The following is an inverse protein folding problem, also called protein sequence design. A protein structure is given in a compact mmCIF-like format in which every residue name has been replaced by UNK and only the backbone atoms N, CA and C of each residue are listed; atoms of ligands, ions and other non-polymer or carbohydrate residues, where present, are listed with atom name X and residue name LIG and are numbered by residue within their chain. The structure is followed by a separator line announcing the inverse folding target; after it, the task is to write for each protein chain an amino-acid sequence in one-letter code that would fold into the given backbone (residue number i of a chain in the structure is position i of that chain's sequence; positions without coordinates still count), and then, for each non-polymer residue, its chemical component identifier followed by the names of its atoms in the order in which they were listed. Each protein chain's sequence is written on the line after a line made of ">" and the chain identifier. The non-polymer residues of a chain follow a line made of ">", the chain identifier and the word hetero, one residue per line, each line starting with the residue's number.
data_IF_962823047041
#
_entry.id   IF_962823047041
#
_cell.length_a   1.000
_cell.length_b   1.000
_cell.length_c   1.000
_cell.angle_alpha   90.00
_cell.angle_beta   90.00
_cell.angle_gamma   90.00
#
_symmetry.space_group_name_H-M   'P 1'
#
loop_
_entity.id
_entity.type
_entity.pdbx_description
1 polymer ?
#
# COMPACT_ATOMS: atom_id res chain seq x y z
N UNK A 1 40.61 -19.08 80.87
CA UNK A 1 40.01 -18.30 79.86
C UNK A 1 39.67 -18.76 78.45
N UNK A 2 38.58 -19.22 78.42
CA UNK A 2 37.97 -19.56 77.36
C UNK A 2 37.62 -18.17 76.69
N UNK A 3 37.87 -18.25 75.79
CA UNK A 3 37.89 -17.46 74.63
C UNK A 3 36.54 -17.28 74.05
N UNK A 4 35.65 -16.39 74.44
CA UNK A 4 34.47 -16.07 74.22
C UNK A 4 34.38 -15.62 72.47
N UNK A 5 34.07 -16.66 71.53
CA UNK A 5 33.81 -16.25 70.39
C UNK A 5 32.60 -15.77 70.07
N UNK A 6 32.74 -14.39 69.86
CA UNK A 6 31.66 -13.51 69.70
C UNK A 6 30.53 -13.97 69.23
N UNK A 7 29.81 -13.83 70.15
CA UNK A 7 27.99 -14.56 69.91
C UNK A 7 27.35 -13.74 68.51
N UNK A 8 27.94 -12.12 68.01
CA UNK A 8 27.39 -11.43 67.56
C UNK A 8 27.52 -11.34 66.09
N UNK A 9 28.67 -11.96 65.63
CA UNK A 9 28.50 -12.48 64.14
C UNK A 9 27.73 -13.65 63.39
N UNK A 10 27.45 -14.58 64.51
CA UNK A 10 26.93 -15.71 64.16
C UNK A 10 25.40 -16.09 64.32
N UNK A 11 24.89 -15.36 65.05
CA UNK A 11 23.44 -14.55 65.41
C UNK A 11 22.99 -13.37 64.07
N UNK A 12 23.82 -12.98 63.79
CA UNK A 12 23.74 -11.63 62.76
C UNK A 12 23.99 -12.59 61.31
N UNK A 13 24.51 -13.65 61.06
CA UNK A 13 24.29 -14.45 59.73
C UNK A 13 22.81 -15.37 59.27
N UNK A 14 23.11 -16.27 60.89
CA UNK A 14 21.20 -16.84 60.86
C UNK A 14 20.27 -15.94 60.58
N UNK A 15 20.57 -14.60 61.22
CA UNK A 15 19.03 -13.36 60.72
C UNK A 15 19.09 -13.23 59.36
N UNK A 16 20.49 -13.24 58.68
CA UNK A 16 20.37 -13.33 57.59
C UNK A 16 20.36 -13.98 56.16
N UNK A 17 20.32 -15.15 56.70
CA UNK A 17 19.33 -16.21 55.82
C UNK A 17 18.21 -15.85 55.19
N UNK A 18 17.16 -15.90 55.58
CA UNK A 18 15.69 -15.37 54.95
C UNK A 18 16.30 -14.50 53.27
N UNK A 19 16.70 -13.36 53.94
CA UNK A 19 17.10 -12.25 53.48
C UNK A 19 17.97 -12.29 52.35
N UNK A 20 18.85 -13.56 52.07
CA UNK A 20 19.56 -14.01 51.33
C UNK A 20 18.79 -14.67 50.44
N UNK A 21 18.07 -15.59 50.86
CA UNK A 21 17.00 -16.65 49.80
C UNK A 21 16.36 -15.75 49.11
N UNK A 22 15.62 -14.58 49.82
CA UNK A 22 14.52 -13.86 48.86
C UNK A 22 15.49 -12.86 48.25
N UNK A 23 16.82 -12.75 48.54
CA UNK A 23 17.21 -12.00 47.04
C UNK A 23 17.78 -12.88 45.97
N UNK A 24 18.46 -14.16 46.48
CA UNK A 24 18.66 -15.07 44.88
C UNK A 24 17.26 -15.13 44.49
N UNK A 25 16.38 -15.66 44.99
CA UNK A 25 15.31 -15.56 44.32
C UNK A 25 14.87 -14.38 43.34
N UNK A 26 15.22 -13.05 43.57
CA UNK A 26 14.98 -11.70 43.25
C UNK A 26 15.39 -11.87 42.04
N UNK A 27 17.03 -11.98 42.33
CA UNK A 27 17.82 -12.46 40.96
C UNK A 27 17.10 -13.55 40.33
N UNK A 28 17.39 -14.46 40.20
CA UNK A 28 16.46 -15.55 39.58
C UNK A 28 15.45 -14.30 38.77
N UNK A 29 14.24 -14.07 39.26
CA UNK A 29 13.43 -13.58 38.33
C UNK A 29 13.69 -12.31 37.30
N UNK A 30 14.41 -11.43 38.06
CA UNK A 30 15.08 -10.29 37.41
C UNK A 30 15.94 -11.11 36.03
N UNK A 31 17.10 -11.95 36.75
CA UNK A 31 17.68 -12.90 34.98
C UNK A 31 16.50 -13.45 34.10
N UNK A 32 15.98 -14.27 34.58
CA UNK A 32 14.55 -14.10 33.43
C UNK A 32 14.15 -13.30 32.63
N UNK A 33 13.67 -11.56 33.34
CA UNK A 33 13.02 -11.03 32.86
C UNK A 33 14.23 -10.18 31.77
N UNK A 34 15.95 -10.16 32.14
CA UNK A 34 16.04 -10.15 31.18
C UNK A 34 16.60 -11.05 30.34
N UNK A 35 16.64 -12.05 30.09
CA UNK A 35 17.01 -13.11 28.78
C UNK A 35 15.90 -12.96 28.13
N UNK A 36 14.47 -12.67 29.00
CA UNK A 36 13.09 -12.38 27.92
C UNK A 36 13.16 -11.08 27.32
N UNK A 37 13.53 -10.34 27.79
CA UNK A 37 14.01 -8.77 27.30
C UNK A 37 14.61 -9.22 25.87
N UNK A 38 15.72 -9.87 25.90
CA UNK A 38 16.74 -10.23 24.41
C UNK A 38 15.50 -10.85 23.49
N UNK A 39 14.91 -11.76 24.24
CA UNK A 39 13.88 -12.62 23.33
C UNK A 39 12.94 -11.15 22.69
N UNK A 40 12.24 -10.34 23.48
CA UNK A 40 11.29 -9.85 22.96
C UNK A 40 11.92 -8.22 22.11
N UNK A 41 13.25 -8.42 22.18
CA UNK A 41 14.26 -7.54 21.61
C UNK A 41 14.45 -8.01 20.09
N UNK A 42 14.56 -9.69 19.51
CA UNK A 42 14.88 -10.38 18.75
C UNK A 42 13.39 -10.37 17.94
N UNK A 43 12.49 -10.92 18.55
CA UNK A 43 10.82 -10.80 18.60
C UNK A 43 10.44 -9.63 17.79
N UNK A 44 10.92 -8.00 18.69
CA UNK A 44 10.11 -6.76 17.65
C UNK A 44 11.08 -6.83 16.42
N UNK A 45 12.36 -7.17 16.67
CA UNK A 45 13.24 -6.95 14.90
C UNK A 45 12.25 -7.68 13.60
N UNK A 46 12.52 -9.19 14.48
CA UNK A 46 11.25 -9.81 13.57
C UNK A 46 9.53 -9.35 13.18
N UNK A 47 9.14 -8.75 14.13
CA UNK A 47 7.84 -8.21 13.76
C UNK A 47 7.94 -7.15 12.65
N UNK A 48 8.88 -6.13 13.04
CA UNK A 48 8.93 -4.70 12.09
C UNK A 48 10.05 -4.87 10.72
N UNK A 49 10.16 -6.30 10.64
CA UNK A 49 11.32 -6.80 9.25
C UNK A 49 10.37 -7.66 8.71
N UNK A 50 8.72 -8.35 9.26
CA UNK A 50 7.95 -9.28 8.17
C UNK A 50 6.97 -7.96 7.49
N UNK A 51 6.36 -8.61 6.27
CA UNK A 51 5.26 -7.93 5.62
C UNK A 51 3.94 -8.20 5.57
N UNK A 52 3.98 -9.12 7.13
CA UNK A 52 2.42 -9.67 7.17
C UNK A 52 2.36 -8.98 8.49
N UNK A 53 1.74 -7.67 8.61
CA UNK A 53 0.96 -7.25 9.36
C UNK A 53 -0.46 -6.94 8.86
N UNK A 54 -0.69 -6.69 7.88
CA UNK A 54 -2.40 -6.74 7.77
C UNK A 54 -1.86 -7.64 5.97
N UNK A 55 -3.15 -8.20 6.36
CA UNK A 55 -3.45 -8.95 5.30
C UNK A 55 -4.81 -8.65 4.89
N UNK A 56 -5.10 -8.00 3.39
CA UNK A 56 -6.54 -7.73 2.77
C UNK A 56 -6.33 -9.26 1.54
N UNK A 57 -8.01 -10.24 1.65
CA UNK A 57 -8.69 -11.22 1.03
C UNK A 57 -9.43 -10.17 0.14
N UNK A 58 -9.35 -10.66 -1.25
CA UNK A 58 -10.68 -10.25 -2.02
C UNK A 58 -11.70 -11.63 -2.41
N UNK A 59 -11.05 -13.02 -1.51
CA UNK A 59 -12.27 -14.06 -2.21
C UNK A 59 -11.44 -15.00 -2.89
N UNK A 60 -12.36 -14.75 -3.76
CA UNK A 60 -12.69 -15.53 -5.20
C UNK A 60 -12.21 -14.40 -6.35
N UNK A 61 -11.86 -12.82 -5.88
CA UNK A 61 -11.65 -11.98 -6.89
C UNK A 61 -12.32 -10.62 -6.70
N UNK A 62 -11.58 -9.68 -6.44
CA UNK A 62 -12.74 -8.22 -6.64
C UNK A 62 -12.39 -7.76 -7.98
N UNK A 63 -13.18 -7.31 -8.86
CA UNK A 63 -12.49 -6.56 -10.26
C UNK A 63 -12.46 -5.37 -9.78
N UNK A 64 -11.55 -4.77 -9.56
CA UNK A 64 -11.09 -3.34 -10.07
C UNK A 64 -11.60 -2.48 -10.96
N UNK A 65 -12.39 -1.66 -11.65
CA UNK A 65 -12.42 -1.41 -12.77
C UNK A 65 -11.44 -0.34 -13.07
N UNK A 66 -10.59 0.59 -12.50
CA UNK A 66 -9.79 1.11 -12.65
C UNK A 66 -8.45 0.61 -13.19
N UNK A 67 -7.71 -0.63 -12.47
CA UNK A 67 -6.53 -1.11 -12.88
C UNK A 67 -7.16 -2.58 -13.82
N UNK A 68 -8.02 -2.72 -14.18
CA UNK A 68 -8.57 -3.52 -14.56
C UNK A 68 -8.40 -5.07 -14.33
N UNK A 69 -8.28 -5.12 -12.73
CA UNK A 69 -7.89 -6.40 -12.78
C UNK A 69 -8.61 -6.99 -11.68
N UNK A 70 -8.79 -8.55 -11.34
CA UNK A 70 -9.11 -8.78 -9.81
C UNK A 70 -7.95 -8.74 -9.18
N UNK A 71 -8.54 -8.17 -8.09
CA UNK A 71 -7.79 -8.02 -6.21
C UNK A 71 -7.85 -9.82 -5.95
N UNK A 72 -6.85 -10.14 -5.51
CA UNK A 72 -6.65 -11.33 -5.22
C UNK A 72 -6.51 -11.50 -3.62
N UNK A 73 -5.37 -11.31 -3.21
CA UNK A 73 -5.09 -10.63 -1.86
C UNK A 73 -3.73 -10.15 -1.88
N UNK A 74 -3.72 -8.82 -0.82
CA UNK A 74 -2.47 -8.04 -0.45
C UNK A 74 -2.18 -8.37 0.90
N UNK A 75 -0.77 -8.14 1.11
CA UNK A 75 -0.18 -8.65 2.49
C UNK A 75 0.94 -7.05 2.64
N UNK A 76 0.57 -6.00 3.80
CA UNK A 76 1.94 -5.07 3.48
C UNK A 76 2.55 -5.23 5.19
N UNK A 77 2.93 -5.10 5.31
CA UNK A 77 4.33 -4.72 6.31
C UNK A 77 4.71 -2.83 6.54
N UNK A 78 5.58 -3.09 7.48
CA UNK A 78 6.05 -1.77 7.79
C UNK A 78 7.04 -0.69 6.63
N UNK A 79 7.68 -1.66 5.77
CA UNK A 79 8.66 -1.07 4.86
C UNK A 79 8.19 -1.59 3.38
N UNK A 80 7.09 -2.73 2.88
CA UNK A 80 7.75 -3.39 2.15
C UNK A 80 6.09 -3.69 2.11
N UNK A 81 5.11 -3.37 1.07
CA UNK A 81 3.45 -3.58 0.55
C UNK A 81 3.62 -4.82 -0.80
N UNK A 82 2.73 -5.68 -0.53
CA UNK A 82 2.81 -6.81 -1.43
C UNK A 82 1.46 -7.25 -2.15
N UNK A 83 1.05 -6.74 -3.64
CA UNK A 83 -0.42 -6.85 -3.86
C UNK A 83 0.00 -8.37 -4.88
N UNK A 84 -1.02 -8.80 -4.95
CA UNK A 84 -1.47 -9.94 -6.18
C UNK A 84 -2.60 -9.79 -6.56
N UNK A 85 -2.23 -9.57 -7.64
CA UNK A 85 -3.74 -9.63 -9.15
C UNK A 85 -3.56 -10.58 -10.07
N UNK A 86 -4.90 -10.35 -10.82
CA UNK A 86 -5.05 -11.29 -11.78
C UNK A 86 -5.04 -10.04 -13.16
N UNK A 87 -4.69 -9.99 -13.99
CA UNK A 87 -5.29 -9.30 -15.29
C UNK A 87 -6.04 -10.49 -16.35
N UNK A 88 -7.02 -10.04 -16.34
CA UNK A 88 -7.96 -11.19 -17.82
C UNK A 88 -7.91 -10.43 -18.94
N UNK A 89 -7.24 -11.52 -19.88
CA UNK A 89 -6.66 -10.64 -21.01
C UNK A 89 -7.99 -11.96 -22.06
N UNK A 90 -8.62 -10.85 -22.58
CA UNK A 90 -9.31 -11.63 -23.64
C UNK A 90 -8.63 -12.30 -24.87
N UNK A 91 -9.29 -13.86 -24.98
CA UNK A 91 -8.90 -14.28 -26.00
C UNK A 91 -9.43 -13.17 -27.70
N UNK A 92 -8.17 -13.35 -28.72
CA UNK A 92 -8.16 -12.85 -29.92
C UNK A 92 -9.53 -13.27 -30.54
N UNK A 93 -9.85 -15.00 -30.30
CA UNK A 93 -10.93 -15.31 -30.95
C UNK A 93 -12.13 -15.41 -30.60
N UNK A 94 -11.87 -15.14 -29.14
CA UNK A 94 -13.45 -14.91 -28.49
C UNK A 94 -14.32 -14.24 -28.64
N UNK A 95 -15.76 -14.07 -29.08
CA UNK A 95 -16.94 -13.79 -29.15
C UNK A 95 -16.72 -12.67 -28.00
N UNK A 96 -16.43 -11.18 -27.45
CA UNK A 96 -16.52 -10.63 -26.41
C UNK A 96 -16.57 -9.36 -26.51
N UNK A 97 -17.21 -8.48 -25.49
CA UNK A 97 -17.21 -6.75 -25.66
C UNK A 97 -16.08 -6.51 -24.96
N UNK A 98 -15.20 -5.79 -25.32
CA UNK A 98 -13.82 -5.18 -25.33
C UNK A 98 -14.28 -3.91 -24.98
N UNK A 99 -13.28 -3.26 -23.56
CA UNK A 99 -12.97 -2.14 -23.72
C UNK A 99 -11.87 -1.55 -24.79
N UNK A 100 -12.31 -0.33 -25.61
CA UNK A 100 -11.14 0.20 -26.14
C UNK A 100 -9.59 0.31 -25.87
N UNK A 101 -9.12 0.87 -24.14
CA UNK A 101 -7.75 0.92 -23.93
C UNK A 101 -7.41 -0.65 -23.82
N UNK A 102 -8.13 -1.94 -23.88
CA UNK A 102 -7.67 -3.40 -23.92
C UNK A 102 -6.67 -3.32 -25.32
N UNK A 103 -6.89 -2.57 -26.27
CA UNK A 103 -5.80 -3.03 -27.14
C UNK A 103 -4.60 -2.25 -27.20
N UNK A 104 -4.67 -1.00 -26.03
CA UNK A 104 -3.24 0.19 -26.28
C UNK A 104 -2.12 -0.32 -25.41
N UNK A 105 -1.10 0.02 -25.69
CA UNK A 105 -0.03 -0.35 -24.63
C UNK A 105 -0.35 0.01 -23.36
N UNK A 106 0.45 -0.86 -22.15
CA UNK A 106 -0.18 -0.08 -20.73
C UNK A 106 1.23 0.45 -20.31
N UNK A 107 2.58 -0.19 -21.00
CA UNK A 107 4.26 0.17 -20.53
C UNK A 107 4.00 1.44 -21.51
N UNK A 108 5.22 2.32 -20.71
CA UNK A 108 5.43 3.45 -20.87
C UNK A 108 6.47 3.49 -22.07
N UNK A 109 7.60 2.11 -21.78
CA UNK A 109 8.27 1.96 -22.55
C UNK A 109 7.79 1.34 -24.38
N UNK A 110 7.16 0.37 -24.38
CA UNK A 110 6.11 -0.22 -26.03
C UNK A 110 5.31 1.46 -26.12
N UNK A 111 4.99 2.22 -24.90
CA UNK A 111 4.30 3.83 -26.29
C UNK A 111 5.37 4.45 -26.06
N UNK A 112 6.53 4.48 -25.91
CA UNK A 112 7.45 5.58 -26.61
C UNK A 112 8.16 4.85 -27.75
N UNK A 113 8.67 3.86 -27.97
CA UNK A 113 9.14 3.46 -28.88
C UNK A 113 7.81 3.47 -30.14
N UNK A 114 6.66 3.03 -29.64
CA UNK A 114 5.39 3.22 -30.94
C UNK A 114 5.30 4.34 -30.66
N UNK A 115 5.58 5.34 -30.51
CA UNK A 115 5.34 6.73 -30.85
C UNK A 115 6.71 7.18 -31.94
N UNK A 116 7.77 7.03 -31.13
CA UNK A 116 9.49 7.11 -32.26
C UNK A 116 8.90 6.22 -33.63
N UNK A 117 8.80 5.32 -33.50
CA UNK A 117 8.04 4.10 -35.06
C UNK A 117 7.35 4.83 -35.57
N UNK A 118 6.10 5.76 -34.85
CA UNK A 118 5.57 6.68 -35.76
C UNK A 118 5.62 7.93 -36.38
N UNK A 119 6.37 8.42 -35.86
CA UNK A 119 6.96 9.63 -36.37
C UNK A 119 7.78 9.68 -37.69
N UNK A 120 8.68 8.64 -37.72
CA UNK A 120 8.96 8.07 -39.16
C UNK A 120 8.14 7.54 -40.39
N UNK A 121 6.80 7.44 -40.20
CA UNK A 121 6.10 6.87 -41.21
C UNK A 121 5.15 8.02 -41.79
N UNK A 122 5.38 7.63 -43.06
CA UNK A 122 4.99 9.06 -44.21
C UNK A 122 3.78 9.54 -43.90
N UNK A 123 2.64 8.71 -43.82
CA UNK A 123 1.07 9.75 -43.65
C UNK A 123 1.21 10.41 -42.47
N UNK A 124 1.91 10.53 -41.20
CA UNK A 124 2.17 11.18 -40.49
C UNK A 124 2.49 12.33 -40.64
N UNK A 125 3.87 12.69 -41.74
CA UNK A 125 4.22 13.74 -41.87
C UNK A 125 3.01 14.54 -42.85
N UNK A 126 2.60 13.79 -43.31
CA UNK A 126 1.10 13.93 -44.54
C UNK A 126 0.34 14.85 -43.49
N UNK A 127 -0.26 13.79 -42.35
CA UNK A 127 -1.11 14.44 -41.57
C UNK A 127 -0.55 15.82 -41.15
N UNK A 128 0.28 16.11 -40.66
CA UNK A 128 1.22 16.97 -40.02
C UNK A 128 1.12 18.30 -41.07
N UNK A 129 0.80 18.08 -42.39
CA UNK A 129 0.97 19.21 -43.27
C UNK A 129 -0.58 19.34 -44.04
N UNK A 130 -1.41 18.76 -44.13
CA UNK A 130 -2.97 18.56 -44.16
C UNK A 130 -3.52 19.96 -44.24
N UNK A 131 -3.87 20.81 -45.04
CA UNK A 131 -4.53 22.26 -44.99
C UNK A 131 -5.45 22.21 -44.07
N UNK A 132 -6.26 22.99 -43.31
CA UNK A 132 -7.38 22.62 -42.26
C UNK A 132 -8.25 23.49 -43.32
N UNK A 133 -9.37 23.20 -43.17
CA UNK A 133 -10.88 23.66 -44.02
C UNK A 133 -10.93 25.09 -42.95
N UNK A 134 -11.87 25.99 -43.18
CA UNK A 134 -12.12 27.36 -42.58
C UNK A 134 -13.29 27.16 -41.73
N UNK A 135 -13.83 26.04 -42.36
CA UNK A 135 -15.03 25.98 -41.11
C UNK A 135 -15.08 25.91 -40.13
N UNK A 136 -15.94 26.54 -39.18
CA UNK A 136 -16.10 26.56 -37.70
C UNK A 136 -16.15 25.39 -36.89
N UNK A 137 -16.10 24.42 -37.69
CA UNK A 137 -16.41 23.40 -36.82
C UNK A 137 -14.50 21.79 -36.36
N UNK A 138 -14.64 21.23 -36.09
CA UNK A 138 -13.55 20.38 -35.90
C UNK A 138 -13.93 19.21 -37.15
N UNK A 139 -12.88 19.16 -38.00
CA UNK A 139 -13.09 18.72 -39.01
C UNK A 139 -11.80 17.59 -39.42
N UNK A 140 -12.41 16.71 -40.23
CA UNK A 140 -11.13 15.35 -40.58
C UNK A 140 -9.74 15.43 -40.66
N UNK A 141 -9.50 16.88 -41.56
CA UNK A 141 -8.16 17.64 -41.22
C UNK A 141 -7.76 17.68 -39.89
N UNK A 142 -8.32 18.70 -39.24
CA UNK A 142 -8.11 19.13 -37.94
C UNK A 142 -7.56 17.52 -36.68
N UNK A 143 -8.63 16.52 -36.96
CA UNK A 143 -7.81 15.46 -36.30
C UNK A 143 -6.76 14.66 -36.68
N UNK A 144 -6.60 14.26 -37.82
CA UNK A 144 -5.48 14.34 -38.46
C UNK A 144 -4.16 14.72 -38.05
N UNK A 145 -4.06 16.14 -38.12
CA UNK A 145 -3.13 16.45 -37.20
C UNK A 145 -2.94 16.70 -35.99
N UNK A 146 -3.88 17.03 -35.12
CA UNK A 146 -3.86 17.02 -33.89
C UNK A 146 -3.23 15.63 -33.49
N UNK A 147 -3.46 14.54 -33.92
CA UNK A 147 -3.03 13.48 -33.68
C UNK A 147 -1.62 13.03 -34.61
N UNK A 148 -1.20 14.03 -35.23
CA UNK A 148 0.29 13.61 -35.89
C UNK A 148 0.75 15.02 -35.40
N UNK A 149 0.73 15.55 -34.59
CA UNK A 149 1.09 16.43 -33.70
C UNK A 149 1.41 15.98 -32.07
N UNK A 150 0.82 15.28 -32.26
CA UNK A 150 0.98 13.87 -30.46
C UNK A 150 1.53 13.20 -30.25
N UNK A 151 1.88 12.68 -31.77
CA UNK A 151 2.62 11.26 -31.99
C UNK A 151 3.94 11.82 -32.31
N UNK A 152 4.80 12.68 -33.10
CA UNK A 152 5.49 13.74 -33.08
C UNK A 152 6.09 13.94 -31.83
N UNK A 153 5.21 14.37 -30.38
CA UNK A 153 6.06 15.08 -29.38
C UNK A 153 5.76 16.70 -29.72
N UNK A 154 5.09 17.15 -30.59
CA UNK A 154 4.72 18.63 -30.53
C UNK A 154 3.98 18.89 -29.73
N UNK A 155 4.19 19.39 -28.71
CA UNK A 155 3.64 19.65 -27.67
C UNK A 155 2.74 21.07 -28.02
N UNK A 156 3.36 21.93 -28.56
CA UNK A 156 2.48 23.54 -28.30
C UNK A 156 1.54 23.35 -29.22
N UNK A 157 1.65 22.51 -30.70
CA UNK A 157 0.85 22.24 -31.63
C UNK A 157 -0.55 21.68 -31.09
N UNK A 158 -0.32 20.24 -30.20
CA UNK A 158 -0.90 19.74 -29.73
C UNK A 158 -2.11 20.03 -29.06
N UNK A 159 -1.50 20.95 -28.04
CA UNK A 159 -2.46 21.84 -26.42
C UNK A 159 -3.07 22.80 -27.90
N UNK A 160 -2.68 23.45 -28.92
CA UNK A 160 -3.57 24.06 -29.44
C UNK A 160 -4.71 23.64 -29.88
N UNK A 161 -4.72 22.45 -30.93
CA UNK A 161 -5.55 21.45 -31.18
C UNK A 161 -6.39 20.91 -30.17
N UNK A 162 -5.91 20.56 -29.48
CA UNK A 162 -6.50 20.61 -28.49
C UNK A 162 -7.58 21.28 -27.33
N UNK A 163 -7.10 22.18 -27.54
CA UNK A 163 -7.63 23.28 -26.63
C UNK A 163 -9.19 23.88 -27.72
N UNK A 164 -8.75 23.68 -29.15
CA UNK A 164 -9.73 24.03 -30.18
C UNK A 164 -10.83 22.79 -29.97
N UNK A 165 -10.33 21.41 -29.94
CA UNK A 165 -11.29 19.90 -29.54
C UNK A 165 -12.44 20.66 -28.22
N UNK A 166 -11.14 20.23 -27.40
CA UNK A 166 -12.44 20.97 -26.08
C UNK A 166 -12.95 21.89 -26.21
N UNK A 167 -12.71 23.60 -26.66
CA UNK A 167 -14.05 24.12 -26.98
C UNK A 167 -14.73 24.07 -28.24
N UNK A 168 -14.68 23.32 -29.24
CA UNK A 168 -15.62 23.45 -30.29
C UNK A 168 -16.28 21.69 -29.75
N UNK A 169 -15.94 20.57 -29.38
CA UNK A 169 -16.68 19.42 -29.40
C UNK A 169 -16.83 19.46 -28.08
N UNK A 170 -16.02 19.34 -26.96
CA UNK A 170 -16.43 19.10 -25.50
C UNK A 170 -17.58 19.80 -25.01
N UNK A 171 -17.08 20.99 -24.83
CA UNK A 171 -17.79 22.22 -24.83
C UNK A 171 -19.59 21.96 -24.76
N UNK A 172 -19.68 20.80 -25.69
CA UNK A 172 -21.43 21.04 -26.41
C UNK A 172 -22.18 20.59 -25.15
N UNK A 173 -24.04 20.91 -24.94
CA UNK A 173 -24.67 20.25 -24.07
C UNK A 173 -24.38 18.64 -23.99
N UNK A 174 -24.58 18.09 -25.55
CA UNK A 174 -24.65 16.94 -25.76
C UNK A 174 -23.40 16.15 -25.44
N UNK A 175 -22.23 16.51 -25.54
CA UNK A 175 -21.00 15.73 -25.36
C UNK A 175 -20.66 16.00 -23.30
N UNK A 176 -21.06 17.08 -22.88
CA UNK A 176 -20.70 17.58 -21.63
C UNK A 176 -21.77 16.27 -20.57
N UNK A 177 -22.93 16.02 -21.32
CA UNK A 177 -23.83 14.91 -20.20
C UNK A 177 -23.05 13.05 -20.40
N UNK A 178 -22.09 13.38 -21.76
CA UNK A 178 -21.63 12.00 -21.29
C UNK A 178 -19.95 11.73 -20.45
N UNK A 179 -19.97 12.96 -20.10
CA UNK A 179 -18.90 13.38 -18.99
C UNK A 179 -19.60 13.29 -17.23
N UNK A 180 -20.39 13.61 -17.29
CA UNK A 180 -20.90 14.08 -15.87
C UNK A 180 -21.72 12.94 -15.22
N UNK A 181 -21.17 12.08 -14.96
CA UNK A 181 -21.55 10.69 -14.04
C UNK A 181 -22.66 11.16 -12.91
N UNK A 182 -23.58 10.61 -12.79
CA UNK A 182 -24.22 10.25 -11.43
C UNK A 182 -23.32 9.92 -10.20
N UNK A 183 -23.66 10.17 -8.92
CA UNK A 183 -22.99 9.40 -8.07
C UNK A 183 -23.09 8.02 -7.59
N UNK A 184 -23.95 7.22 -8.42
CA UNK A 184 -24.84 6.16 -8.33
C UNK A 184 -23.88 4.76 -9.09
N UNK A 185 -23.71 3.87 -7.74
CA UNK A 185 -22.85 2.63 -8.04
C UNK A 185 -22.81 1.95 -9.40
N UNK A 186 -21.94 1.74 -10.09
CA UNK A 186 -21.52 1.59 -11.29
C UNK A 186 -22.37 0.33 -12.10
N UNK A 187 -22.74 0.18 -13.16
CA UNK A 187 -23.69 -0.93 -13.36
C UNK A 187 -22.88 -2.03 -13.85
N UNK A 188 -22.27 -2.72 -13.56
CA UNK A 188 -21.49 -4.03 -14.09
C UNK A 188 -22.36 -4.86 -15.21
N UNK A 189 -21.64 -5.04 -16.51
CA UNK A 189 -22.20 -5.56 -17.94
C UNK A 189 -21.44 -6.56 -18.07
N UNK A 190 -21.65 -8.27 -18.26
CA UNK A 190 -21.20 -8.94 -18.44
C UNK A 190 -20.89 -8.87 -20.26
N UNK A 191 -19.65 -8.66 -20.19
CA UNK A 191 -18.54 -8.75 -21.53
C UNK A 191 -19.22 -9.93 -22.17
N UNK A 192 -19.51 -11.68 -22.08
CA UNK A 192 -19.70 -12.11 -22.80
C UNK A 192 -21.21 -12.54 -23.66
N UNK A 193 -21.91 -11.33 -22.52
CA UNK A 193 -23.84 -11.48 -23.38
C UNK A 193 -23.50 -10.58 -24.34
N UNK A 194 -23.13 -10.72 -25.68
CA UNK A 194 -23.09 -9.62 -26.94
C UNK A 194 -24.13 -9.42 -27.40
N UNK A 195 -24.88 -10.59 -27.78
CA UNK A 195 -26.31 -10.27 -28.02
C UNK A 195 -27.36 -9.61 -27.49
N UNK A 196 -27.39 -9.64 -26.09
CA UNK A 196 -27.55 -8.70 -25.51
C UNK A 196 -27.75 -7.31 -25.11
N UNK A 197 -26.66 -7.19 -25.32
CA UNK A 197 -25.78 -5.97 -25.26
C UNK A 197 -26.32 -5.20 -26.55
N UNK A 198 -25.99 -6.80 -27.32
CA UNK A 198 -26.31 -5.42 -28.59
C UNK A 198 -28.28 -5.30 -28.97
N UNK A 199 -28.88 -6.02 -28.42
CA UNK A 199 -30.37 -6.25 -28.76
C UNK A 199 -30.82 -4.67 -27.68
N UNK A 200 -30.20 -4.83 -26.45
CA UNK A 200 -30.49 -3.69 -25.34
C UNK A 200 -30.10 -2.59 -26.26
N UNK A 201 -29.32 -2.59 -27.15
CA UNK A 201 -28.56 -1.29 -27.14
C UNK A 201 -27.61 -0.64 -26.23
N UNK A 202 -27.09 -1.20 -25.21
CA UNK A 202 -26.78 -0.99 -23.74
C UNK A 202 -25.47 0.19 -23.75
N UNK A 203 -24.68 0.12 -24.49
CA UNK A 203 -23.69 1.53 -24.96
C UNK A 203 -24.14 2.58 -26.42
N UNK A 204 -25.32 2.09 -26.76
CA UNK A 204 -25.65 2.94 -27.90
C UNK A 204 -24.42 2.65 -29.34
N UNK A 205 -24.34 4.38 -29.74
CA UNK A 205 -23.21 4.05 -30.77
C UNK A 205 -21.84 4.33 -30.22
N UNK A 206 -21.69 3.91 -28.67
CA UNK A 206 -20.19 3.94 -28.17
C UNK A 206 -19.20 2.44 -28.59
N UNK A 207 -21.00 1.20 -28.77
CA UNK A 207 -19.88 0.24 -29.33
C UNK A 207 -20.02 0.47 -30.75
N UNK A 208 -18.78 -0.21 -30.79
CA UNK A 208 -18.34 0.00 -32.16
C UNK A 208 -17.50 -1.58 -32.37
N UNK A 209 -17.70 -2.15 -33.70
CA UNK A 209 -16.73 -3.33 -34.14
C UNK A 209 -15.83 -2.80 -35.13
N UNK A 210 -14.71 -3.32 -34.11
CA UNK A 210 -13.38 -3.13 -35.42
C UNK A 210 -12.58 -4.26 -35.59
N UNK A 211 -12.02 -3.95 -36.80
CA UNK A 211 -11.21 -5.29 -37.06
C UNK A 211 -9.77 -5.32 -36.65
N UNK A 212 -9.13 -5.85 -36.33
CA UNK A 212 -7.65 -5.68 -35.83
C UNK A 212 -7.19 -6.90 -35.64
N UNK A 213 -5.81 -7.36 -36.26
CA UNK A 213 -5.06 -8.23 -36.37
C UNK A 213 -5.63 -9.81 -37.16
N UNK A 214 -6.89 -8.72 -38.34
CA UNK A 214 -7.49 -9.77 -39.32
C UNK A 214 -8.81 -10.62 -38.35
N UNK A 215 -9.40 -9.96 -36.68
CA UNK A 215 -10.25 -10.43 -35.95
C UNK A 215 -11.23 -9.16 -36.15
N UNK A 216 -12.61 -9.31 -36.29
CA UNK A 216 -13.29 -8.55 -35.59
C UNK A 216 -13.97 -8.86 -34.39
N UNK A 217 -13.90 -7.66 -34.01
CA UNK A 217 -14.40 -7.76 -32.16
C UNK A 217 -15.18 -6.36 -31.65
N UNK A 218 -15.85 -6.60 -30.94
CA UNK A 218 -16.39 -5.73 -30.51
C UNK A 218 -15.90 -4.68 -29.33
N UNK A 219 -15.63 -3.31 -29.54
CA UNK A 219 -15.09 -2.53 -28.59
C UNK A 219 -16.29 -1.32 -28.02
N UNK A 220 -16.01 -1.27 -26.62
CA UNK A 220 -16.39 0.47 -26.25
C UNK A 220 -15.83 0.98 -26.36
N UNK A 221 -16.38 2.40 -27.11
CA UNK A 221 -15.02 3.64 -27.59
C UNK A 221 -16.38 4.45 -27.67
N UNK A 222 -16.19 5.46 -26.32
CA UNK A 222 -16.67 6.33 -26.18
C UNK A 222 -17.36 7.46 -27.58
N UNK A 223 -18.22 8.31 -27.42
CA UNK A 223 -18.79 8.79 -28.72
C UNK A 223 -18.03 9.83 -28.79
N UNK A 224 -17.16 10.47 -27.98
CA UNK A 224 -16.88 12.26 -27.90
C UNK A 224 -15.25 11.62 -28.26
N UNK A 225 -14.94 10.59 -28.11
CA UNK A 225 -13.14 9.59 -28.13
C UNK A 225 -13.38 9.42 -29.76
N UNK A 226 -14.53 8.70 -30.21
CA UNK A 226 -14.62 8.54 -31.84
C UNK A 226 -14.72 10.02 -32.65
N UNK A 227 -15.16 11.12 -31.94
CA UNK A 227 -14.87 12.47 -32.53
C UNK A 227 -13.73 12.61 -32.80
N UNK A 228 -13.04 12.15 -31.91
CA UNK A 228 -11.07 13.02 -32.00
C UNK A 228 -10.55 12.15 -32.71
N UNK A 229 -10.64 11.13 -33.04
CA UNK A 229 -10.24 10.47 -34.21
C UNK A 229 -10.59 10.14 -35.61
N UNK A 230 -8.99 10.31 -36.78
CA UNK A 230 -9.51 10.71 -37.90
C UNK A 230 -10.15 8.94 -38.49
N UNK A 231 -10.73 9.14 -39.33
CA UNK A 231 -11.33 7.97 -39.73
C UNK A 231 -10.36 7.12 -40.83
N UNK A 232 -10.79 5.92 -40.69
CA UNK A 232 -9.86 5.02 -41.05
C UNK A 232 -8.76 4.53 -40.00
N UNK A 233 -8.52 4.69 -38.94
CA UNK A 233 -7.83 4.92 -37.57
C UNK A 233 -6.96 3.23 -37.47
N UNK A 234 -8.04 2.53 -37.82
CA UNK A 234 -7.96 0.97 -37.75
C UNK A 234 -7.03 0.02 -38.94
N UNK A 235 -6.81 0.95 -40.20
CA UNK A 235 -6.11 0.52 -40.57
C UNK A 235 -4.60 0.42 -40.15
N UNK A 236 -4.35 1.11 -39.36
CA UNK A 236 -2.76 1.15 -38.93
C UNK A 236 -2.56 0.97 -37.50
N UNK A 237 -1.69 0.04 -37.45
CA UNK A 237 -2.16 -1.06 -36.13
C UNK A 237 -1.32 -0.57 -35.10
N UNK A 238 0.28 0.60 -34.76
CA UNK A 238 0.51 1.49 -34.23
C UNK A 238 -0.31 2.68 -33.46
N UNK A 239 -1.38 2.81 -34.46
CA UNK A 239 -2.41 4.00 -33.76
C UNK A 239 -3.41 3.41 -33.18
N UNK A 240 -3.63 1.65 -33.31
CA UNK A 240 -4.71 1.34 -32.53
C UNK A 240 -4.02 0.68 -31.48
N UNK A 241 -2.62 1.08 -31.00
CA UNK A 241 -2.34 0.45 -30.10
C UNK A 241 -2.03 1.55 -29.35
N UNK A 242 -2.02 2.77 -29.79
CA UNK A 242 -1.95 4.01 -28.82
C UNK A 242 -3.06 5.20 -28.54
N UNK A 243 -4.16 4.27 -29.06
CA UNK A 243 -5.44 5.05 -29.19
C UNK A 243 -5.80 5.43 -27.24
N UNK A 244 -5.70 4.56 -26.44
CA UNK A 244 -5.73 4.76 -25.40
C UNK A 244 -4.92 5.62 -24.69
N UNK A 245 -3.52 5.68 -25.08
CA UNK A 245 -2.85 6.61 -24.36
C UNK A 245 -2.88 8.46 -25.19
N UNK A 246 -3.79 8.24 -26.38
CA UNK A 246 -3.68 9.66 -27.14
C UNK A 246 -5.17 10.14 -26.44
N UNK A 247 -6.37 8.71 -26.54
CA UNK A 247 -7.61 9.22 -25.65
C UNK A 247 -7.27 9.93 -24.61
N UNK A 248 -6.27 9.38 -23.34
CA UNK A 248 -5.63 9.66 -22.08
C UNK A 248 -5.44 11.11 -22.08
N UNK A 249 -4.45 11.56 -23.16
CA UNK A 249 -3.71 12.86 -23.42
C UNK A 249 -4.34 13.77 -23.93
N UNK A 250 -6.06 13.46 -24.50
CA UNK A 250 -6.53 15.12 -24.64
C UNK A 250 -7.39 15.27 -23.60
N UNK A 251 -7.51 14.05 -22.82
CA UNK A 251 -8.80 14.32 -21.42
C UNK A 251 -9.89 13.85 -21.54
N UNK A 252 -10.12 12.76 -22.17
CA UNK A 252 -11.42 12.20 -22.30
C UNK A 252 -11.44 10.88 -21.68
N UNK A 253 -11.98 10.72 -20.72
CA UNK A 253 -12.56 9.57 -19.48
C UNK A 253 -13.07 8.27 -20.49
N UNK A 254 -12.43 7.49 -19.88
CA UNK A 254 -12.30 5.95 -20.45
C UNK A 254 -13.51 5.05 -19.76
N UNK A 255 -14.67 5.74 -19.60
CA UNK A 255 -16.16 5.13 -19.33
C UNK A 255 -17.25 5.50 -20.13
N UNK A 256 -17.98 4.62 -20.13
CA UNK A 256 -19.31 5.42 -21.17
C UNK A 256 -20.61 4.93 -20.12
N UNK A 257 -21.78 5.82 -19.92
CA UNK A 257 -23.17 6.32 -19.11
C UNK A 257 -24.03 6.04 -20.16
N UNK A 258 -25.05 5.22 -19.37
CA UNK A 258 -26.38 5.05 -19.73
C UNK A 258 -26.92 5.95 -19.30
N UNK A 259 -28.50 6.42 -20.19
CA UNK A 259 -29.43 7.30 -20.28
C UNK A 259 -29.45 8.10 -19.22
N UNK A 260 -29.63 7.26 -17.92
CA UNK A 260 -29.72 7.41 -16.91
C UNK A 260 -27.85 8.65 -15.79
N UNK A 261 -27.01 8.64 -16.57
CA UNK A 261 -25.63 8.83 -16.58
C UNK A 261 -25.16 8.09 -15.41
N UNK A 262 -25.20 6.97 -15.43
CA UNK A 262 -24.84 5.78 -14.19
C UNK A 262 -23.33 5.23 -15.19
N UNK A 263 -22.49 5.53 -14.52
CA UNK A 263 -21.37 4.31 -15.28
C UNK A 263 -21.33 3.18 -15.33
N UNK A 264 -21.30 2.66 -16.81
CA UNK A 264 -21.35 1.30 -17.28
C UNK A 264 -19.47 0.43 -17.38
N UNK A 265 -19.83 -0.69 -16.69
CA UNK A 265 -18.26 -1.33 -15.95
C UNK A 265 -18.51 -2.73 -17.11
N UNK A 266 -17.19 -2.86 -18.01
CA UNK A 266 -17.51 -4.60 -18.72
C UNK A 266 -16.52 -4.92 -17.49
N UNK A 267 -17.26 -6.41 -16.70
CA UNK A 267 -16.72 -7.02 -15.80
C UNK A 267 -16.69 -8.40 -16.22
N UNK A 268 -15.04 -8.93 -16.32
CA UNK A 268 -15.40 -10.21 -16.95
C UNK A 268 -15.78 -11.21 -16.00
N UNK A 269 -16.21 -12.46 -16.37
CA UNK A 269 -16.14 -13.55 -15.16
C UNK A 269 -14.80 -13.72 -14.60
N UNK A 270 -15.41 -14.08 -13.27
CA UNK A 270 -14.30 -14.89 -11.93
C UNK A 270 -13.37 -15.83 -12.34
N UNK A 271 -12.45 -15.67 -11.73
CA UNK A 271 -11.03 -16.83 -12.50
C UNK A 271 -11.42 -18.07 -11.68
N UNK A 272 -11.07 -18.82 -12.58
CA UNK A 272 -11.42 -20.57 -12.33
C UNK A 272 -10.08 -20.40 -11.28
N UNK A 273 -10.97 -21.49 -10.07
CA UNK A 273 -10.09 -22.06 -8.81
C UNK A 273 -8.73 -22.36 -8.88
N UNK A 274 -8.49 -23.30 -10.32
CA UNK A 274 -7.34 -23.66 -10.32
C UNK A 274 -6.27 -22.92 -11.33
N UNK A 275 -6.65 -21.71 -11.49
CA UNK A 275 -5.83 -21.04 -12.52
C UNK A 275 -5.89 -21.66 -13.57
N UNK A 276 -5.52 -20.61 -15.06
CA UNK A 276 -5.71 -20.77 -16.01
C UNK A 276 -6.83 -20.37 -16.96
N UNK A 277 -6.62 -20.81 -18.71
CA UNK A 277 -7.17 -20.55 -19.40
C UNK A 277 -8.61 -20.93 -19.55
N UNK A 278 -9.80 -19.86 -19.62
CA UNK A 278 -11.30 -19.81 -20.33
C UNK A 278 -11.44 -20.08 -21.23
N UNK A 279 -12.74 -20.50 -22.07
CA UNK A 279 -12.92 -20.43 -23.56
C UNK A 279 -13.05 -18.80 -24.26
N UNK A 280 -12.83 -17.91 -23.13
CA UNK A 280 -13.02 -16.31 -23.42
C UNK A 280 -11.83 -15.78 -23.24
N UNK A 281 -11.19 -16.19 -21.32
CA UNK A 281 -10.31 -15.24 -20.87
C UNK A 281 -9.01 -16.40 -20.40
N UNK A 282 -8.02 -15.73 -20.46
CA UNK A 282 -6.50 -15.98 -20.06
C UNK A 282 -6.79 -15.11 -18.66
N UNK A 283 -6.09 -15.79 -17.59
CA UNK A 283 -6.25 -15.16 -16.66
C UNK A 283 -4.29 -15.07 -15.96
N UNK A 284 -3.32 -13.66 -15.98
CA UNK A 284 -2.51 -14.06 -16.02
C UNK A 284 -2.15 -13.60 -14.46
N UNK A 285 -1.26 -14.14 -13.48
CA UNK A 285 -1.19 -13.71 -12.62
C UNK A 285 -0.15 -12.27 -12.65
N UNK A 286 -0.44 -11.46 -11.72
CA UNK A 286 0.70 -10.40 -11.90
C UNK A 286 1.04 -10.08 -10.04
N UNK A 287 1.94 -10.29 -9.58
CA UNK A 287 2.02 -10.25 -8.44
C UNK A 287 2.92 -8.99 -8.53
N UNK A 288 2.96 -8.62 -7.28
CA UNK A 288 3.60 -6.82 -7.81
C UNK A 288 4.05 -6.31 -5.97
N UNK A 289 5.30 -6.74 -5.71
CA UNK A 289 5.86 -6.13 -4.43
C UNK A 289 6.72 -5.13 -4.66
N UNK A 290 6.67 -3.89 -3.48
CA UNK A 290 7.32 -2.73 -3.85
C UNK A 290 7.32 -2.07 -2.20
N UNK A 291 9.00 -2.10 -2.40
CA UNK A 291 9.60 -1.03 -0.98
C UNK A 291 8.16 0.15 -0.61
N UNK A 292 7.75 0.90 0.31
CA UNK A 292 7.07 2.25 0.71
C UNK A 292 7.92 2.75 0.61
N UNK A 293 8.03 3.90 -0.35
CA UNK A 293 9.08 5.34 -0.80
C UNK A 293 7.97 5.98 0.33
N UNK A 294 8.33 5.98 1.85
CA UNK A 294 8.15 7.01 2.76
C UNK A 294 8.19 8.80 2.43
N UNK A 295 8.79 9.22 1.35
CA UNK A 295 9.37 10.56 0.97
C UNK A 295 9.01 10.46 -0.26
N UNK A 296 7.80 10.04 -1.33
CA UNK A 296 7.18 10.68 -2.78
C UNK A 296 7.33 12.29 -3.12
N UNK A 297 8.30 12.17 -4.14
CA UNK A 297 7.21 13.82 -4.60
C UNK A 297 5.76 13.78 -4.77
N UNK A 298 5.56 14.94 -4.82
CA UNK A 298 3.95 15.26 -4.83
C UNK A 298 3.32 15.35 -6.03
N UNK A 299 3.90 15.07 -7.12
CA UNK A 299 3.52 14.32 -8.19
C UNK A 299 3.30 12.77 -8.17
N UNK A 300 4.01 11.94 -7.67
CA UNK A 300 3.92 11.09 -7.91
C UNK A 300 3.25 9.89 -6.65
N UNK A 301 2.95 10.90 -5.84
CA UNK A 301 1.78 10.74 -4.97
C UNK A 301 0.49 10.64 -5.27
N UNK A 302 0.09 11.63 -6.14
CA UNK A 302 -1.23 11.72 -6.88
C UNK A 302 -1.53 11.03 -7.86
N UNK A 303 -0.60 10.39 -8.60
CA UNK A 303 -0.52 9.72 -9.51
C UNK A 303 -0.93 8.10 -8.94
N UNK A 304 -1.05 7.72 -7.66
CA UNK A 304 -1.02 6.73 -7.27
C UNK A 304 -2.39 6.84 -6.20
N UNK A 305 -3.43 5.76 -6.88
CA UNK A 305 -4.81 6.36 -6.44
C UNK A 305 -4.68 4.94 -4.84
N UNK A 306 -3.95 4.36 -4.77
CA UNK A 306 -4.02 3.73 -3.45
C UNK A 306 -3.19 4.59 -2.15
N UNK A 307 -2.81 5.71 -2.29
CA UNK A 307 -2.03 6.25 -1.36
C UNK A 307 -2.09 7.94 -1.18
N UNK A 308 -2.65 8.19 0.03
CA UNK A 308 -3.16 9.71 -0.12
C UNK A 308 -1.75 10.28 0.88
N UNK A 309 -1.39 11.76 1.50
CA UNK A 309 -0.94 12.60 2.20
C UNK A 309 -1.00 11.90 3.57
N UNK A 310 -2.43 11.84 3.97
CA UNK A 310 -2.51 11.27 5.54
C UNK A 310 -1.89 9.74 5.82
N UNK A 311 -2.74 8.96 4.74
CA UNK A 311 -1.87 7.39 5.15
C UNK A 311 -0.56 7.66 4.98
N UNK A 312 -0.11 8.38 4.37
CA UNK A 312 2.04 8.69 4.24
C UNK A 312 2.05 9.18 5.80
N UNK A 313 1.56 10.22 6.51
CA UNK A 313 1.68 10.36 7.60
C UNK A 313 1.49 9.15 8.51
N UNK A 314 0.61 8.92 8.85
CA UNK A 314 0.53 7.60 9.63
C UNK A 314 1.64 6.43 9.33
N UNK A 315 2.26 6.46 8.19
CA UNK A 315 3.31 4.94 7.71
C UNK A 315 4.67 5.93 8.17
N UNK A 316 4.96 7.00 7.91
CA UNK A 316 6.15 7.77 8.47
C UNK A 316 6.07 7.36 10.27
N UNK A 317 5.13 8.21 10.93
CA UNK A 317 5.18 7.66 12.78
C UNK A 317 5.29 6.76 12.97
N UNK A 318 4.65 5.75 12.06
CA UNK A 318 4.69 4.35 12.59
C UNK A 318 6.08 3.33 12.38
N UNK A 319 6.94 3.85 11.35
CA UNK A 319 8.25 3.37 10.88
C UNK A 319 9.26 4.53 12.20
N UNK A 320 8.76 5.67 12.07
CA UNK A 320 9.51 6.55 13.61
C UNK A 320 9.46 6.29 14.46
N UNK A 321 8.57 5.83 15.59
CA UNK A 321 8.09 4.87 16.56
C UNK A 321 8.63 3.60 16.54
N UNK A 322 8.31 2.81 15.61
CA UNK A 322 8.85 1.15 15.37
C UNK A 322 10.72 1.53 15.86
N UNK A 323 11.43 2.64 15.00
CA UNK A 323 12.73 2.32 15.60
C UNK A 323 13.04 3.28 16.25
N UNK A 324 12.57 3.97 17.26
CA UNK A 324 12.78 4.15 18.30
C UNK A 324 12.59 3.58 19.45
N UNK A 325 11.75 2.63 19.43
CA UNK A 325 10.64 1.39 20.23
C UNK A 325 12.32 0.53 20.34
N UNK A 326 13.10 0.30 19.24
CA UNK A 326 14.15 -0.81 19.15
C UNK A 326 15.28 -0.08 19.30
N UNK A 327 15.85 1.33 19.30
CA UNK A 327 16.94 1.63 20.33
C UNK A 327 16.76 1.70 21.67
N UNK A 328 15.22 2.06 21.90
CA UNK A 328 15.04 1.80 23.84
C UNK A 328 14.86 0.71 24.02
N UNK A 329 14.45 -0.36 23.40
CA UNK A 329 14.77 -1.57 23.98
C UNK A 329 16.24 -2.00 24.44
N UNK A 330 17.16 -1.72 23.08
CA UNK A 330 18.43 -2.24 23.20
C UNK A 330 19.13 -1.90 24.39
N UNK A 331 18.61 0.13 24.47
CA UNK A 331 19.33 0.42 25.67
C UNK A 331 18.80 -0.55 27.18
N UNK A 332 17.51 -0.70 27.35
CA UNK A 332 17.02 -1.71 28.29
C UNK A 332 17.26 -2.54 28.61
N UNK A 333 17.66 -3.51 27.18
CA UNK A 333 18.51 -5.20 27.68
C UNK A 333 19.38 -4.68 28.19
N UNK A 334 20.65 -4.10 27.84
CA UNK A 334 22.24 -3.54 28.11
C UNK A 334 21.54 -3.13 29.62
N UNK A 335 20.90 -2.12 29.97
CA UNK A 335 21.09 -1.73 31.77
C UNK A 335 20.44 -2.79 32.20
N UNK A 336 19.38 -3.79 32.01
CA UNK A 336 18.93 -4.94 32.63
C UNK A 336 19.89 -6.30 32.91
N UNK A 337 21.28 -6.10 31.99
CA UNK A 337 22.04 -6.91 32.43
C UNK A 337 23.17 -6.30 32.98
N UNK A 338 23.56 -5.06 33.32
CA UNK A 338 23.93 -4.04 33.94
C UNK A 338 24.00 -4.37 35.38
N UNK A 339 22.14 -4.44 35.85
CA UNK A 339 22.28 -4.52 37.22
C UNK A 339 22.35 -5.64 38.07
N UNK A 340 23.19 -6.68 37.31
CA UNK A 340 23.60 -7.64 37.91
C UNK A 340 25.37 -7.60 37.65
N UNK A 341 25.73 -6.35 37.64
CA UNK A 341 27.38 -6.70 37.53
C UNK A 341 27.32 -5.04 38.53
N UNK A 342 26.34 -4.10 38.88
CA UNK A 342 26.59 -3.23 40.16
C UNK A 342 25.08 -3.86 40.97
N UNK A 343 25.19 -3.91 42.01
CA UNK A 343 24.02 -4.11 43.10
C UNK A 343 23.39 -2.41 43.62
N UNK A 344 23.56 -1.74 43.09
CA UNK A 344 23.02 -1.01 42.99
C UNK A 344 21.47 -0.63 43.13
N UNK A 345 20.29 -0.37 44.13
CA UNK A 345 19.23 -0.46 43.64
C UNK A 345 18.66 0.80 42.02
N UNK A 346 18.97 1.44 41.94
CA UNK A 346 19.00 2.95 41.22
C UNK A 346 19.40 2.52 39.89
N UNK A 347 20.02 1.19 39.26
CA UNK A 347 19.91 0.88 38.40
C UNK A 347 18.65 0.12 37.57
N UNK A 348 18.41 -0.48 38.64
CA UNK A 348 17.10 -1.55 38.20
C UNK A 348 15.84 -0.96 38.46
N UNK A 349 15.64 0.35 38.70
CA UNK A 349 14.72 1.53 38.37
C UNK A 349 14.86 2.27 37.03
N UNK A 350 16.30 2.48 37.09
CA UNK A 350 16.56 2.84 35.23
C UNK A 350 16.11 2.03 34.18
N UNK A 351 16.58 0.28 34.29
CA UNK A 351 16.17 -0.02 33.99
C UNK A 351 14.59 -0.78 33.49
N UNK A 352 14.25 -0.87 34.27
CA UNK A 352 12.62 -0.96 34.72
C UNK A 352 11.71 0.27 33.91
N UNK A 353 11.96 1.45 34.39
CA UNK A 353 11.88 2.69 33.60
C UNK A 353 11.54 2.39 32.03
N UNK A 354 13.16 2.43 31.60
CA UNK A 354 13.48 2.06 30.02
C UNK A 354 12.66 1.14 29.43
N UNK A 355 11.86 -0.28 30.06
CA UNK A 355 11.24 -1.28 29.90
C UNK A 355 9.47 -0.85 29.71
N UNK A 356 9.31 0.36 31.01
CA UNK A 356 7.88 1.29 30.44
C UNK A 356 8.19 1.78 28.95
N UNK A 357 9.12 2.45 29.14
CA UNK A 357 9.03 3.77 27.86
C UNK A 357 9.10 2.74 26.87
N UNK A 358 9.76 1.68 26.23
CA UNK A 358 9.75 0.52 25.46
C UNK A 358 8.52 0.30 25.07
N UNK A 359 7.62 0.18 26.40
CA UNK A 359 6.25 -0.96 26.33
C UNK A 359 5.39 0.29 25.60
N UNK A 360 5.58 1.37 26.13
CA UNK A 360 4.71 2.81 25.60
C UNK A 360 4.81 3.11 24.31
N UNK A 361 5.93 2.74 23.77
CA UNK A 361 6.18 3.29 22.61
C UNK A 361 5.98 2.27 21.19
N UNK A 362 6.17 0.90 21.85
CA UNK A 362 5.39 -0.28 21.47
C UNK A 362 3.98 -0.38 20.83
N UNK A 363 3.23 0.68 21.78
CA UNK A 363 1.55 0.27 21.98
C UNK A 363 1.37 1.83 20.93
N UNK A 364 1.96 2.88 20.83
CA UNK A 364 2.16 3.77 19.88
C UNK A 364 2.56 3.32 18.52
N UNK A 365 2.95 2.26 18.24
CA UNK A 365 2.87 1.44 16.75
C UNK A 365 1.67 1.07 16.29
N UNK A 366 1.15 0.01 17.47
CA UNK A 366 0.23 -0.74 17.40
C UNK A 366 -1.28 0.60 17.11
N UNK A 367 -1.14 1.42 17.98
CA UNK A 367 -2.06 2.30 17.70
C UNK A 367 -2.58 3.17 16.48
N UNK A 368 -1.32 3.65 16.24
CA UNK A 368 -0.71 4.22 14.84
C UNK A 368 -1.39 3.06 13.27
N UNK A 369 -1.22 2.01 13.47
CA UNK A 369 -1.56 1.06 12.38
C UNK A 369 -2.74 0.79 12.76
N UNK A 370 -3.59 0.42 13.88
CA UNK A 370 -5.39 0.21 13.79
C UNK A 370 -6.00 1.60 12.98
N UNK A 371 -5.08 3.04 13.45
CA UNK A 371 -5.62 4.21 13.49
C UNK A 371 -5.36 4.28 11.23
N UNK A 372 -4.15 4.12 11.28
CA UNK A 372 -4.30 3.39 9.61
C UNK A 372 -5.30 2.75 8.77
N UNK A 373 -5.24 1.76 9.35
CA UNK A 373 -6.44 0.68 8.75
C UNK A 373 -7.77 1.13 8.61
N UNK A 374 -8.48 2.18 9.83
CA UNK A 374 -9.63 2.64 9.77
C UNK A 374 -9.73 3.23 8.79
N UNK A 375 -8.72 4.74 9.03
CA UNK A 375 -8.80 5.51 7.81
C UNK A 375 -8.78 4.94 6.44
N UNK A 376 -7.72 3.84 6.06
CA UNK A 376 -7.90 3.26 5.05
C UNK A 376 -8.91 2.87 4.52
N UNK A 377 -9.67 2.03 5.03
CA UNK A 377 -11.17 1.56 4.79
C UNK A 377 -12.07 2.39 4.68
N UNK A 378 -12.20 3.75 4.64
CA UNK A 378 -13.52 4.69 5.16
C UNK A 378 -12.87 5.79 3.62
N UNK A 379 -11.30 5.89 3.57
CA UNK A 379 -11.00 6.95 2.39
C UNK A 379 -10.26 6.38 1.57
N UNK A 380 -9.49 5.03 1.36
CA UNK A 380 -9.17 4.56 0.71
C UNK A 380 -9.78 3.35 -0.58
N UNK A 381 -10.96 3.54 -1.18
CA UNK A 381 -11.17 2.06 -1.81
C UNK A 381 -10.49 1.50 -2.53
N UNK A 382 -9.38 2.30 -3.55
CA UNK A 382 -8.33 1.40 -3.98
C UNK A 382 -7.33 0.63 -3.43
N UNK A 383 -7.46 0.81 -2.09
CA UNK A 383 -6.08 -0.19 -1.58
C UNK A 383 -7.05 -1.22 -0.50
N UNK A 384 -8.58 -0.67 -0.22
CA UNK A 384 -9.31 -1.27 0.15
C UNK A 384 -10.53 -1.32 -0.57
N UNK A 385 -11.18 -2.68 -1.75
CA UNK A 385 -12.15 -2.43 -2.73
C UNK A 385 -13.02 -3.13 -1.37
N UNK A 386 -14.10 -2.49 -1.93
CA UNK A 386 -15.82 -3.37 -1.00
C UNK A 386 -15.09 -4.93 -0.94
N UNK A 387 -16.52 -5.58 -0.51
CA UNK A 387 -16.09 -6.86 -0.30
C UNK A 387 -14.94 -7.46 0.16
N UNK A 388 -13.61 -7.08 0.57
CA UNK A 388 -12.35 -7.24 1.00
C UNK A 388 -12.63 -7.60 2.45
N UNK A 389 -12.29 -8.74 2.69
CA UNK A 389 -12.13 -9.42 4.09
C UNK A 389 -10.42 -8.81 4.40
N UNK A 390 -10.53 -7.84 5.74
CA UNK A 390 -9.44 -7.47 6.66
C UNK A 390 -8.94 -8.99 7.57
N UNK A 391 -7.75 -9.30 7.45
CA UNK A 391 -7.31 -9.95 8.53
C UNK A 391 -5.53 -9.72 9.30
N UNK A 392 -5.80 -9.52 10.49
CA UNK A 392 -4.34 -9.38 11.22
C UNK A 392 -3.08 -10.64 10.47
N UNK A 393 -2.16 -10.04 10.60
CA UNK A 393 -0.96 -10.84 10.26
C UNK A 393 -0.55 -10.86 11.78
N UNK A 394 0.93 -12.08 11.65
CA UNK A 394 1.65 -12.20 12.04
C UNK A 394 2.63 -11.13 13.01
N UNK A 395 2.81 -9.89 12.45
CA UNK A 395 3.53 -8.81 12.67
C UNK A 395 2.60 -8.13 14.01
N UNK A 396 1.08 -8.16 14.00
CA UNK A 396 0.77 -7.89 14.75
C UNK A 396 0.43 -8.36 16.35
N UNK A 397 1.06 -9.83 16.06
CA UNK A 397 0.58 -10.94 17.53
C UNK A 397 2.17 -10.95 17.70
N UNK A 398 3.20 -10.24 17.10
CA UNK A 398 4.44 -10.51 17.86
C UNK A 398 4.75 -8.94 18.32
N UNK A 399 4.14 -7.75 17.93
CA UNK A 399 4.06 -6.83 18.72
C UNK A 399 3.49 -6.29 19.92
N UNK A 400 2.31 -7.19 20.05
CA UNK A 400 1.92 -7.60 21.47
C UNK A 400 2.44 -8.20 22.35
N UNK A 401 2.93 -9.25 21.78
CA UNK A 401 3.94 -10.34 22.95
C UNK A 401 5.06 -9.08 23.18
N UNK A 402 5.68 -8.17 22.65
CA UNK A 402 6.52 -7.34 22.82
C UNK A 402 6.13 -6.58 23.66
N UNK A 403 4.87 -5.53 23.39
CA UNK A 403 4.12 -5.10 24.53
C UNK A 403 3.87 -5.26 25.94
N UNK A 404 3.71 -6.84 26.19
CA UNK A 404 3.52 -7.66 27.17
C UNK A 404 4.51 -7.65 28.11
N UNK A 405 5.64 -7.92 26.90
CA UNK A 405 6.46 -8.76 27.89
C UNK A 405 7.19 -7.46 28.40
N UNK A 406 7.61 -6.26 27.63
CA UNK A 406 8.13 -5.02 28.32
C UNK A 406 7.38 -4.20 29.52
N UNK A 407 6.08 -4.39 29.60
CA UNK A 407 5.22 -4.20 31.17
C UNK A 407 5.38 -5.08 32.00
N UNK A 408 5.19 -6.42 31.73
CA UNK A 408 5.84 -7.29 32.88
C UNK A 408 7.14 -7.11 33.52
N UNK A 409 8.43 -7.38 32.95
CA UNK A 409 9.75 -7.34 33.10
C UNK A 409 10.03 -5.81 33.68
N UNK A 410 9.35 -4.53 33.13
CA UNK A 410 9.19 -2.69 33.57
C UNK A 410 8.69 -3.14 35.01
N UNK A 411 7.52 -3.98 35.26
CA UNK A 411 7.13 -3.84 36.38
C UNK A 411 7.71 -4.80 37.65
N UNK A 412 8.88 -5.88 37.07
CA UNK A 412 9.25 -6.98 38.37
C UNK A 412 10.17 -5.88 38.59
N UNK A 413 11.15 -5.16 37.62
CA UNK A 413 11.99 -4.75 37.58
C UNK A 413 11.83 -3.60 39.19
N UNK A 414 11.03 -3.07 39.21
CA UNK A 414 10.37 -1.39 39.68
C UNK A 414 10.01 -2.57 41.17
N UNK A 415 9.44 -3.53 40.94
CA UNK A 415 8.65 -4.06 42.17
C UNK A 415 10.18 -4.80 43.11
N UNK A 416 10.97 -4.99 42.34
CA UNK A 416 12.28 -5.69 42.91
C UNK A 416 13.47 -4.57 43.24
N UNK A 417 13.35 -3.50 42.67
CA UNK A 417 14.14 -1.77 43.14
C UNK A 417 14.01 -1.37 44.55
N UNK A 418 13.69 -1.99 45.44
CA UNK A 418 13.23 -1.67 46.72
C UNK A 418 14.73 -1.32 47.76
N UNK A 419 14.39 -0.54 47.92
CA UNK A 419 15.93 0.11 48.76
C UNK A 419 16.71 -0.58 49.99
N UNK A 420 17.35 -1.38 50.43
CA UNK A 420 17.52 -1.93 51.32
C UNK A 420 18.92 -1.85 52.26
N UNK A 421 18.44 -1.18 53.11
CA UNK A 421 19.93 -0.90 54.01
C UNK A 421 19.81 -1.23 55.40
N UNK A 422 21.59 -1.20 56.05
CA UNK A 422 21.79 -1.85 57.18
C UNK A 422 21.32 -3.49 57.58
N UNK A 423 20.59 -3.63 58.39
CA UNK A 423 20.19 -5.11 58.83
C UNK A 423 19.22 -5.85 58.09
N UNK A 424 18.71 -4.74 56.79
CA UNK A 424 17.92 -5.45 55.91
C UNK A 424 18.49 -5.38 54.75
N UNK A 425 19.78 -5.53 54.84
CA UNK A 425 20.29 -5.84 53.37
C UNK A 425 20.91 -7.59 53.68
N UNK A 426 20.87 -8.32 52.51
CA UNK A 426 21.29 -9.85 52.63
C UNK A 426 23.07 -9.97 52.42
N UNK A 427 23.84 -8.99 52.67
CA UNK A 427 25.35 -8.82 52.64
C UNK A 427 25.46 -7.25 53.25
N UNK A 428 26.61 -7.36 53.39
CA UNK A 428 27.38 -6.34 53.66
C UNK A 428 27.80 -5.24 52.02
N UNK A 429 28.07 -6.13 51.66
CA UNK A 429 28.32 -5.07 50.15
C UNK A 429 26.85 -5.12 49.40
N UNK A 430 25.78 -5.03 49.62
CA UNK A 430 24.62 -4.55 49.10
C UNK A 430 24.10 -3.30 50.21
N UNK A 431 24.16 -4.02 50.65
CA UNK A 431 24.20 -2.49 52.26
C UNK A 431 24.89 -1.35 52.03
N UNK A 432 26.52 -1.68 51.75
CA UNK A 432 27.37 -1.05 51.44
C UNK A 432 27.18 0.28 50.05
N UNK A 433 26.68 -0.49 49.03
CA UNK A 433 26.68 0.03 47.47
C UNK A 433 24.95 1.00 47.76
N UNK A 434 24.13 0.55 48.94
CA UNK A 434 22.85 1.50 48.63
C UNK A 434 23.36 2.31 50.16
N UNK A 435 24.44 3.02 50.60
CA UNK A 435 24.50 4.10 51.40
C UNK A 435 24.85 5.22 50.48
N UNK A 436 24.90 6.54 50.84
CA UNK A 436 25.14 7.52 50.07
C UNK A 436 26.52 7.33 50.04
N UNK A 437 27.37 7.27 49.13
CA UNK A 437 28.94 8.00 48.69
C UNK A 437 28.99 9.51 49.41
N UNK A 438 29.52 9.79 50.16
CA UNK A 438 30.04 10.99 50.59
C UNK A 438 30.82 10.73 49.66
N UNK A 439 30.85 12.06 48.47
CA UNK A 439 31.64 11.58 47.19
C UNK A 439 32.25 13.63 48.14
N UNK A 440 33.46 13.29 48.63
CA UNK A 440 34.00 14.09 49.81
C UNK A 440 34.08 15.75 49.51
N UNK A 441 33.82 16.61 50.51
CA UNK A 441 34.51 17.88 50.66
C UNK A 441 36.03 17.50 50.81
#
# INVERSE_FOLDING_TARGET
>A
MKRDVSTSTIGRDEARRPLMEAYMFQRRVLLGCSLLMVISLIVWIVAISTDHWIIISGGNGIFIPESRRFFMNSHSGLWRHCRNTIVPNALSNAQVVRNFSSMSYTSQSYINDAKRNLTHMEFIKQFATEKLDESGNFTEPARRRMFAHWARGEEEEFQTFRSAFHKLVMSTEANQREFNSTAVKPIPIDPLDVNGIIKRKTFGSALQRVKYNNTWSYYVIPEVAQQSIFSNWTDYPLVVRLLGTYIRDIGIPAFVLNEERVILILVPPLPPKKGGQTAHYSYIPYPRCKYIDMFPNSNTLRNEPGFDDELMDYIRTQASFACITLFVMSLGAVFSFYTFMNPRYMFKRLAGGIHLVAASTALVVLQVLFSSIDYTKEHLFYAYPDDAELTYGYGVYLAWFTFVTNILCGVMFLWYSGKKKGAKAPNDEVAMADEPTIMGR
#
